data_IF_512741254160
#
_entry.id   IF_512741254160
#
_cell.length_a   1.000
_cell.length_b   1.000
_cell.length_c   1.000
_cell.angle_alpha   90.00
_cell.angle_beta   90.00
_cell.angle_gamma   90.00
#
_symmetry.space_group_name_H-M   'P 1'
#
loop_
_entity.id
_entity.type
_entity.pdbx_description
1 polymer ?
#
# COMPACT_ATOMS: atom_id res chain seq x y z
N UNK A 1 15.83 2.47 13.66
CA UNK A 1 15.09 2.00 13.27
C UNK A 1 15.83 1.09 12.18
N UNK A 2 16.43 1.30 11.28
CA UNK A 2 17.03 1.09 10.47
C UNK A 2 18.01 0.17 11.10
N UNK A 3 19.04 0.31 11.00
CA UNK A 3 20.08 -0.33 12.22
C UNK A 3 19.18 -1.37 12.66
N UNK A 4 18.72 -1.09 13.47
CA UNK A 4 17.99 -2.54 14.47
C UNK A 4 17.08 -3.59 13.26
N UNK A 5 17.05 -2.84 11.99
CA UNK A 5 16.35 -3.93 10.69
C UNK A 5 17.58 -4.53 10.28
N UNK A 6 18.47 -4.10 10.34
CA UNK A 6 19.78 -4.62 9.59
C UNK A 6 20.06 -5.51 10.24
N UNK A 7 19.95 -5.76 11.68
CA UNK A 7 20.67 -6.88 12.55
C UNK A 7 19.50 -8.10 12.74
N UNK A 8 18.46 -7.53 12.00
CA UNK A 8 17.25 -8.71 12.34
C UNK A 8 16.80 -9.44 10.92
N UNK A 9 17.30 -8.96 10.00
CA UNK A 9 17.11 -9.15 8.47
C UNK A 9 15.85 -8.46 7.82
N UNK A 10 15.39 -7.47 8.77
CA UNK A 10 13.94 -6.91 8.05
C UNK A 10 14.09 -5.84 6.83
N UNK A 11 13.12 -6.28 6.18
CA UNK A 11 13.12 -5.30 4.92
C UNK A 11 11.98 -4.01 5.52
N UNK A 12 12.19 -3.01 4.54
CA UNK A 12 12.04 -1.69 5.51
C UNK A 12 11.57 -0.93 3.97
N UNK A 13 10.30 -0.48 3.82
CA UNK A 13 9.44 0.79 3.19
C UNK A 13 9.54 1.94 3.98
N UNK A 14 10.35 3.06 3.42
CA UNK A 14 9.96 4.21 3.73
C UNK A 14 8.96 5.54 3.34
N UNK A 15 8.31 5.65 3.56
CA UNK A 15 7.37 6.47 3.45
C UNK A 15 7.88 8.19 2.99
N UNK A 16 7.49 8.34 2.04
CA UNK A 16 8.05 9.70 0.88
C UNK A 16 7.38 11.16 1.45
N UNK A 17 6.18 10.79 1.87
CA UNK A 17 4.86 12.20 2.21
C UNK A 17 4.12 11.70 3.63
N UNK A 18 3.73 12.69 4.04
CA UNK A 18 2.77 13.41 4.88
C UNK A 18 2.64 14.46 5.53
N UNK A 19 2.67 15.58 4.52
CA UNK A 19 2.51 16.92 4.43
C UNK A 19 0.94 17.54 5.62
N UNK A 20 0.98 17.65 6.78
CA UNK A 20 0.15 17.67 7.27
C UNK A 20 -1.50 17.64 6.63
N UNK A 21 -2.66 18.40 7.01
CA UNK A 21 -4.29 18.31 6.85
C UNK A 21 -4.57 18.34 5.44
N UNK A 22 -3.64 17.62 4.41
CA UNK A 22 -4.23 18.15 3.15
C UNK A 22 -5.17 16.67 2.64
N UNK A 23 -5.85 17.12 1.80
CA UNK A 23 -6.50 16.24 1.31
C UNK A 23 -5.82 15.13 0.01
N UNK A 24 -6.20 13.51 0.17
CA UNK A 24 -5.00 13.07 -1.08
C UNK A 24 -4.94 13.78 -2.63
N UNK A 25 -5.79 14.23 -3.05
CA UNK A 25 -5.88 14.68 -4.44
C UNK A 25 -5.07 16.19 -4.44
N UNK A 26 -5.33 17.15 -2.98
CA UNK A 26 -4.23 18.20 -3.30
C UNK A 26 -2.80 17.72 -3.13
N UNK A 27 -2.56 17.01 -2.23
CA UNK A 27 -1.49 16.42 -2.08
C UNK A 27 -0.94 15.65 -3.10
N UNK A 28 -1.25 15.05 -4.50
CA UNK A 28 -1.17 14.82 -5.62
C UNK A 28 -0.71 15.98 -6.38
N UNK A 29 -1.61 16.96 -6.79
CA UNK A 29 -1.27 18.09 -8.00
C UNK A 29 -0.43 18.98 -7.29
N UNK A 30 -0.23 19.41 -5.88
CA UNK A 30 0.06 20.76 -5.16
C UNK A 30 1.77 20.68 -5.54
N UNK A 31 2.32 21.94 -6.56
CA UNK A 31 3.64 21.93 -6.61
C UNK A 31 4.69 22.21 -5.22
N UNK A 32 3.88 23.22 -4.68
CA UNK A 32 4.58 22.90 -2.91
C UNK A 32 5.16 21.69 -2.57
N UNK A 33 3.94 21.09 -2.17
CA UNK A 33 4.29 20.14 -1.69
C UNK A 33 5.30 18.64 -2.21
N UNK A 34 5.04 18.90 -3.85
CA UNK A 34 5.68 17.90 -4.41
C UNK A 34 7.37 18.50 -4.15
N UNK A 35 7.80 19.81 -4.00
CA UNK A 35 9.14 20.11 -4.09
C UNK A 35 9.79 19.66 -2.49
N UNK A 36 8.12 19.60 -1.16
CA UNK A 36 8.87 19.17 0.01
C UNK A 36 8.86 17.62 0.10
N UNK A 37 7.92 16.98 -0.05
CA UNK A 37 8.07 15.93 -0.80
C UNK A 37 9.75 15.01 -1.49
N UNK A 38 10.32 15.95 -2.89
CA UNK A 38 11.80 15.55 -3.19
C UNK A 38 12.62 15.72 -2.38
N UNK A 39 12.48 16.99 -2.07
CA UNK A 39 13.89 17.50 -0.70
C UNK A 39 13.55 16.24 0.51
N UNK A 40 12.26 15.95 0.98
CA UNK A 40 12.29 14.85 2.13
C UNK A 40 13.51 13.43 1.41
N UNK A 41 12.69 13.09 0.81
CA UNK A 41 13.57 12.21 -0.82
C UNK A 41 15.25 12.36 -0.40
N UNK A 42 15.19 13.20 -0.68
CA UNK A 42 16.63 13.68 -0.78
C UNK A 42 17.57 13.40 0.85
N UNK A 43 17.05 13.74 1.60
CA UNK A 43 17.54 14.21 3.04
C UNK A 43 17.39 12.65 3.55
N UNK A 44 16.75 12.01 3.05
CA UNK A 44 16.34 10.77 3.66
C UNK A 44 17.13 9.43 2.62
N UNK A 45 17.22 9.82 1.61
CA UNK A 45 18.18 8.96 0.83
C UNK A 45 19.38 8.69 1.67
N UNK A 46 20.23 10.33 1.57
CA UNK A 46 21.31 10.59 1.83
C UNK A 46 22.02 10.50 3.03
N UNK A 47 20.92 10.33 4.43
CA UNK A 47 20.83 9.55 5.59
C UNK A 47 21.12 7.71 5.76
N UNK A 48 20.13 7.59 5.03
CA UNK A 48 19.76 6.02 5.31
C UNK A 48 19.48 5.29 4.19
N UNK A 49 19.92 5.49 2.97
CA UNK A 49 20.13 4.77 2.08
C UNK A 49 21.40 3.62 2.09
N UNK A 50 22.14 3.74 3.10
CA UNK A 50 23.43 2.66 2.80
C UNK A 50 22.91 1.27 3.82
N UNK A 51 21.68 1.85 4.72
CA UNK A 51 21.27 0.67 5.56
C UNK A 51 20.81 -0.75 4.41
N UNK A 52 21.12 -2.02 4.62
CA UNK A 52 20.64 -2.90 3.77
C UNK A 52 19.01 -3.33 3.93
N UNK A 53 18.25 -2.69 5.28
CA UNK A 53 17.52 -2.81 5.19
C UNK A 53 16.56 -2.03 4.81
N UNK A 54 17.05 -0.88 4.05
CA UNK A 54 16.22 0.16 3.27
C UNK A 54 15.65 -0.59 2.08
N UNK A 55 14.61 -1.17 1.87
CA UNK A 55 14.26 -2.23 0.72
C UNK A 55 13.46 -1.02 -0.59
N UNK A 56 12.67 -0.27 0.27
CA UNK A 56 12.19 0.21 -0.92
C UNK A 56 11.23 1.67 -0.05
N UNK A 57 10.97 2.57 -1.59
CA UNK A 57 9.73 3.63 -0.67
C UNK A 57 8.20 3.32 -0.77
N UNK A 58 7.64 3.40 0.02
CA UNK A 58 6.36 3.21 0.42
C UNK A 58 5.49 5.28 -0.07
N UNK A 59 4.63 5.22 -1.42
CA UNK A 59 4.06 6.32 -1.08
C UNK A 59 2.45 6.51 -1.48
N UNK A 60 2.18 7.22 0.42
CA UNK A 60 1.54 6.66 1.04
C UNK A 60 0.23 7.39 0.63
N UNK A 61 0.54 8.34 -0.99
CA UNK A 61 -1.51 8.64 -0.98
C UNK A 61 -2.22 7.81 -1.46
N UNK A 62 -3.11 7.21 -0.24
CA UNK A 62 -4.14 6.48 -0.50
C UNK A 62 -5.28 6.36 -1.93
N UNK A 63 -4.69 6.09 -3.00
CA UNK A 63 -5.56 6.34 -4.18
C UNK A 63 -6.67 5.60 -4.21
N UNK A 64 -7.94 6.40 -4.44
CA UNK A 64 -9.00 5.16 -4.59
C UNK A 64 -9.49 4.64 -5.75
N UNK A 65 -9.64 3.33 -5.90
CA UNK A 65 -9.84 2.55 -7.01
C UNK A 65 -11.53 2.93 -7.76
N UNK A 66 -11.79 3.68 -8.29
CA UNK A 66 -13.00 3.97 -8.71
C UNK A 66 -13.68 4.51 -10.33
N UNK A 67 -13.74 3.09 -11.16
CA UNK A 67 -13.29 1.68 -10.80
C UNK A 67 -11.98 2.04 -11.22
N UNK A 68 -10.91 3.05 -11.93
CA UNK A 68 -9.70 3.07 -12.43
C UNK A 68 -9.43 4.36 -11.46
N UNK A 69 -7.78 4.18 -11.81
CA UNK A 69 -6.91 5.40 -11.05
C UNK A 69 -7.28 6.98 -11.57
N UNK A 70 -7.26 7.65 -10.73
CA UNK A 70 -7.44 9.14 -11.49
C UNK A 70 -5.88 9.41 -12.36
N UNK A 71 -5.67 10.05 -13.30
CA UNK A 71 -4.70 10.48 -14.19
C UNK A 71 -3.79 11.33 -13.05
N UNK A 72 -3.82 12.05 -12.31
CA UNK A 72 -3.57 12.49 -11.68
C UNK A 72 -2.68 11.93 -10.57
N UNK A 73 -3.41 10.92 -10.32
CA UNK A 73 -2.54 9.63 -9.44
C UNK A 73 -1.93 9.00 -9.94
N UNK A 74 -1.94 8.62 -11.30
CA UNK A 74 -0.96 8.06 -12.25
C UNK A 74 0.43 8.99 -12.17
N UNK A 75 0.09 10.18 -12.53
CA UNK A 75 1.19 11.16 -12.68
C UNK A 75 1.75 10.99 -10.99
N UNK A 76 1.09 11.03 -10.15
CA UNK A 76 1.96 11.13 -8.65
C UNK A 76 2.93 10.10 -8.60
N UNK A 77 2.65 8.91 -8.84
CA UNK A 77 2.90 7.47 -9.05
C UNK A 77 4.46 7.83 -9.49
N UNK A 78 3.87 8.32 -11.09
CA UNK A 78 5.22 7.97 -11.91
C UNK A 78 6.34 8.84 -11.72
N UNK A 79 6.02 10.41 -10.72
CA UNK A 79 7.01 11.24 -10.53
C UNK A 79 7.79 11.13 -9.54
N UNK A 80 6.88 10.38 -8.32
CA UNK A 80 7.50 9.80 -7.30
C UNK A 80 8.49 8.58 -7.97
N UNK A 81 8.59 7.81 -8.35
CA UNK A 81 8.57 6.42 -8.72
C UNK A 81 10.07 7.33 -9.59
N UNK A 82 10.32 7.82 -10.47
CA UNK A 82 11.37 8.58 -11.29
C UNK A 82 12.54 9.22 -10.49
N UNK A 83 11.44 10.19 -9.09
CA UNK A 83 12.57 10.67 -8.29
C UNK A 83 13.13 9.59 -7.44
N UNK A 84 12.56 8.75 -7.16
CA UNK A 84 13.06 7.82 -6.08
C UNK A 84 14.07 7.05 -7.09
N UNK A 85 14.19 6.31 -7.72
CA UNK A 85 15.15 5.70 -8.92
C UNK A 85 16.60 6.33 -9.59
N UNK A 86 16.45 7.88 -9.20
CA UNK A 86 17.57 8.63 -8.97
C UNK A 86 18.35 8.41 -7.93
N UNK A 87 17.66 8.46 -6.92
CA UNK A 87 18.18 8.68 -5.49
C UNK A 87 18.92 7.13 -5.34
N UNK A 88 17.72 6.12 -5.59
CA UNK A 88 18.04 4.84 -4.87
C UNK A 88 17.58 3.72 -5.91
N UNK A 89 18.57 3.29 -7.25
CA UNK A 89 18.18 3.04 -8.06
C UNK A 89 18.15 1.56 -8.06
N UNK A 90 18.62 0.71 -6.74
CA UNK A 90 18.09 -0.16 -6.36
C UNK A 90 16.78 -0.80 -5.33
N UNK A 91 16.32 -0.01 -5.26
CA UNK A 91 15.20 -0.03 -4.27
C UNK A 91 13.78 -0.21 -5.16
N UNK A 92 12.96 -0.71 -4.49
CA UNK A 92 11.61 -0.92 -4.98
C UNK A 92 10.63 -0.07 -4.66
N UNK A 93 9.50 0.39 -5.60
CA UNK A 93 8.64 1.45 -4.70
C UNK A 93 7.31 0.42 -4.93
N UNK A 94 6.58 0.97 -3.83
CA UNK A 94 4.81 0.49 -3.42
C UNK A 94 3.84 1.33 -3.56
N UNK A 95 2.70 1.35 -3.56
CA UNK A 95 1.62 2.09 -3.27
C UNK A 95 0.55 0.89 -2.82
N UNK A 96 -0.57 1.54 -1.83
CA UNK A 96 -1.68 0.76 -1.02
C UNK A 96 -3.02 1.67 -0.96
N UNK A 97 -3.50 1.20 -2.81
CA UNK A 97 -4.80 1.90 -3.28
C UNK A 97 -6.13 1.05 -2.55
N UNK A 98 -6.86 1.42 -1.94
CA UNK A 98 -8.21 0.85 -1.44
C UNK A 98 -9.15 0.99 -2.50
N UNK A 99 -10.45 0.30 -2.41
CA UNK A 99 -11.80 0.26 -2.90
C UNK A 99 -11.78 -0.43 -4.04
N UNK A 100 -11.12 -2.08 -3.56
CA UNK A 100 -11.13 -2.99 -4.66
C UNK A 100 -12.43 -3.34 -5.03
N UNK A 101 -14.05 -3.43 -4.68
CA UNK A 101 -15.01 -3.81 -4.58
C UNK A 101 -14.92 -3.02 -6.17
N UNK A 102 -15.06 -1.69 -6.51
CA UNK A 102 -14.71 -1.36 -7.92
C UNK A 102 -14.04 -1.80 -8.92
N UNK A 103 -13.12 -2.51 -8.71
CA UNK A 103 -12.09 -3.15 -9.54
C UNK A 103 -12.41 -4.17 -10.46
N UNK A 104 -12.18 -3.47 -12.30
CA UNK A 104 -12.73 -4.30 -13.02
C UNK A 104 -11.34 -5.13 -13.65
N UNK A 105 -11.69 -5.99 -14.98
CA UNK A 105 -10.55 -6.74 -16.17
C UNK A 105 -11.41 -5.84 -17.09
N UNK A 106 -10.53 -4.80 -17.42
CA UNK A 106 -10.89 -4.38 -19.06
C UNK A 106 -9.38 -3.65 -19.51
N UNK A 107 -9.30 -3.50 -20.83
CA UNK A 107 -8.37 -3.14 -21.50
C UNK A 107 -7.83 -1.74 -21.03
N UNK A 108 -8.79 -0.76 -20.47
CA UNK A 108 -8.31 0.73 -20.00
C UNK A 108 -7.38 0.18 -18.71
N UNK A 109 -7.76 -0.38 -17.82
CA UNK A 109 -6.89 -0.72 -16.41
C UNK A 109 -6.06 -0.94 -16.46
N UNK A 110 -6.22 -2.34 -17.92
CA UNK A 110 -4.56 -2.83 -18.07
C UNK A 110 -3.80 -1.59 -18.60
N UNK A 111 -3.96 -1.31 -19.41
CA UNK A 111 -3.52 0.40 -20.04
C UNK A 111 -2.78 1.49 -18.85
N UNK A 112 -3.72 1.65 -17.82
CA UNK A 112 -3.36 2.39 -16.87
C UNK A 112 -2.07 1.41 -15.72
N UNK A 113 -2.01 0.22 -15.35
CA UNK A 113 -0.97 -0.80 -14.91
C UNK A 113 -0.23 -0.46 -15.70
N UNK A 114 -0.01 -0.60 -17.04
CA UNK A 114 1.62 -0.58 -18.25
C UNK A 114 2.01 0.60 -17.81
N UNK A 115 1.31 1.69 -17.39
CA UNK A 115 1.91 3.17 -17.70
C UNK A 115 2.63 3.56 -16.19
N UNK A 116 2.03 3.00 -15.18
CA UNK A 116 2.31 3.04 -13.95
C UNK A 116 3.89 2.39 -13.52
N UNK A 117 4.68 3.49 -13.60
CA UNK A 117 6.34 3.42 -13.25
C UNK A 117 6.35 2.87 -11.73
N UNK A 118 5.68 1.53 -11.38
CA UNK A 118 5.66 1.18 -10.19
C UNK A 118 6.13 0.02 -9.86
N UNK A 119 6.24 -0.63 -8.91
CA UNK A 119 7.17 -2.56 -9.03
C UNK A 119 6.34 -2.86 -8.02
N UNK A 120 5.10 -2.49 -7.09
CA UNK A 120 4.25 -3.25 -6.13
C UNK A 120 3.33 -2.54 -6.10
N UNK A 121 2.01 -3.02 -6.08
CA UNK A 121 0.64 -2.66 -5.84
C UNK A 121 0.02 -3.36 -4.77
N UNK A 122 -0.03 -3.00 -3.79
CA UNK A 122 -0.50 -3.67 -2.40
C UNK A 122 -2.27 -3.12 -2.13
N UNK A 123 -2.80 -3.67 -2.84
CA UNK A 123 -4.14 -3.51 -2.23
C UNK A 123 -4.80 -3.67 -0.99
N UNK A 124 -5.74 -2.92 -0.35
CA UNK A 124 -6.50 -2.67 0.79
C UNK A 124 -7.41 -3.35 0.32
N UNK A 125 -7.57 -4.39 1.03
CA UNK A 125 -8.93 -5.84 1.15
C UNK A 125 -10.02 -5.22 1.50
N UNK A 126 -10.16 -4.09 2.17
CA UNK A 126 -11.52 -3.20 2.66
C UNK A 126 -12.43 -3.53 3.68
N UNK A 127 -12.30 -5.06 4.24
CA UNK A 127 -12.89 -6.30 4.94
C UNK A 127 -12.76 -5.18 6.11
N UNK A 128 -11.37 -5.23 6.79
CA UNK A 128 -12.23 -3.71 8.12
C UNK A 128 -12.84 -2.94 8.20
N UNK A 129 -12.62 -2.33 7.43
CA UNK A 129 -13.46 -0.75 7.00
C UNK A 129 -15.09 -1.60 6.16
N UNK A 130 -15.05 -2.51 6.55
CA UNK A 130 -16.65 -2.76 5.67
C UNK A 130 -17.14 -2.40 4.48
N UNK A 131 -15.41 -2.11 3.47
CA UNK A 131 -15.94 -1.53 2.01
C UNK A 131 -16.11 -2.94 0.83
N UNK A 132 -15.73 -4.09 1.75
CA UNK A 132 -15.44 -5.72 0.50
C UNK A 132 -15.84 -6.31 2.13
N UNK A 133 -16.68 -7.06 1.42
CA UNK A 133 -17.88 -8.20 2.16
C UNK A 133 -16.05 -9.62 2.27
N UNK A 134 -16.27 -10.16 3.15
CA UNK A 134 -15.10 -11.10 3.45
C UNK A 134 -15.51 -12.41 2.21
N UNK A 135 -16.33 -12.52 1.94
CA UNK A 135 -16.70 -13.86 0.94
C UNK A 135 -17.00 -13.19 -0.83
N UNK A 136 -16.69 -11.81 -0.72
CA UNK A 136 -16.31 -11.24 -1.96
C UNK A 136 -14.87 -10.96 -2.65
N UNK A 137 -14.01 -10.84 -1.21
CA UNK A 137 -12.25 -10.38 -1.44
C UNK A 137 -12.12 -11.55 -2.46
N UNK A 138 -12.14 -12.73 -2.33
CA UNK A 138 -11.27 -13.56 -3.58
C UNK A 138 -11.75 -13.22 -4.81
N UNK A 139 -12.86 -12.93 -5.23
CA UNK A 139 -13.10 -12.06 -6.62
C UNK A 139 -12.88 -11.30 -7.17
N UNK A 140 -12.52 -9.95 -5.74
CA UNK A 140 -11.97 -8.90 -6.40
C UNK A 140 -10.90 -9.20 -6.31
N UNK A 141 -10.03 -9.86 -5.89
CA UNK A 141 -8.36 -9.95 -6.20
C UNK A 141 -7.78 -10.91 -7.32
N UNK A 142 -9.04 -12.09 -7.82
CA UNK A 142 -8.88 -12.63 -8.99
C UNK A 142 -9.33 -11.57 -9.88
N UNK A 143 -10.21 -10.57 -10.29
CA UNK A 143 -10.02 -9.60 -11.17
C UNK A 143 -9.07 -8.79 -10.97
N UNK A 144 -8.11 -8.47 -10.26
CA UNK A 144 -7.45 -7.90 -9.99
C UNK A 144 -5.64 -8.40 -10.47
N UNK A 145 -5.99 -9.91 -10.40
CA UNK A 145 -4.65 -10.79 -10.51
C UNK A 145 -4.77 -10.84 -12.05
N UNK A 146 -5.82 -11.01 -12.50
CA UNK A 146 -6.25 -10.99 -14.17
C UNK A 146 -5.27 -9.25 -14.94
N UNK A 147 -5.92 -8.68 -14.15
CA UNK A 147 -5.28 -7.33 -14.78
C UNK A 147 -3.62 -7.09 -15.21
N UNK A 148 -3.29 -7.33 -13.68
CA UNK A 148 -1.97 -7.66 -13.54
C UNK A 148 -1.09 -8.52 -14.35
N UNK A 149 -1.53 -10.04 -14.60
CA UNK A 149 -0.93 -11.00 -15.44
C UNK A 149 -1.15 -10.30 -16.79
N UNK A 150 -2.28 -9.42 -17.30
CA UNK A 150 -1.82 -9.10 -18.32
C UNK A 150 -1.16 -7.83 -18.45
N UNK A 151 -1.07 -7.26 -17.48
CA UNK A 151 -0.34 -5.89 -18.02
C UNK A 151 0.96 -5.91 -18.16
N UNK A 152 1.52 -7.12 -16.72
CA UNK A 152 3.13 -7.73 -16.28
C UNK A 152 3.76 -6.73 -16.12
N UNK A 153 3.53 -5.73 -15.02
CA UNK A 153 4.09 -4.25 -14.78
C UNK A 153 4.54 -4.58 -13.52
N UNK A 154 3.39 -3.94 -12.70
CA UNK A 154 3.64 -3.99 -11.02
C UNK A 154 3.55 -5.70 -10.36
N UNK A 155 4.11 -5.83 -9.50
CA UNK A 155 3.46 -7.20 -8.73
C UNK A 155 2.44 -6.89 -7.87
N UNK A 156 1.58 -7.40 -7.69
CA UNK A 156 0.37 -7.74 -7.10
C UNK A 156 0.69 -8.09 -5.65
N UNK A 157 0.57 -7.91 -4.45
CA UNK A 157 0.47 -7.86 -3.65
C UNK A 157 -0.69 -7.48 -2.59
N UNK A 158 -1.29 -7.76 -1.40
CA UNK A 158 -1.93 -7.34 -0.86
C UNK A 158 -1.99 -6.50 0.77
N UNK A 159 -3.11 -5.86 0.88
CA UNK A 159 -2.55 -5.01 2.56
C UNK A 159 -3.49 -5.17 3.15
N UNK A 160 -3.80 -6.78 4.18
CA UNK A 160 -4.62 -6.78 4.85
C UNK A 160 -5.54 -6.61 6.22
N UNK A 161 -6.07 -6.22 5.87
CA UNK A 161 -7.15 -5.34 7.46
C UNK A 161 -7.29 -6.26 8.84
N UNK A 162 -6.54 -6.01 9.43
CA UNK A 162 -6.63 -6.85 10.58
C UNK A 162 -7.57 -6.78 12.12
N UNK A 163 -8.34 -5.27 11.59
CA UNK A 163 -8.82 -5.05 12.60
C UNK A 163 -10.07 -4.82 12.08
N UNK A 164 -11.40 -4.25 13.10
CA UNK A 164 -13.38 -3.70 12.66
C UNK A 164 -13.10 -2.95 13.88
N UNK A 165 -13.95 -2.02 13.16
CA UNK A 165 -14.57 -0.85 13.88
C UNK A 165 -15.72 -1.46 14.83
N UNK A 166 -15.85 -1.37 16.03
CA UNK A 166 -16.48 -1.46 17.34
C UNK A 166 -17.83 -1.21 16.89
N UNK A 167 -18.52 0.37 16.64
CA UNK A 167 -19.79 0.53 16.16
C UNK A 167 -19.80 1.48 14.92
N UNK A 168 -18.92 0.52 13.95
CA UNK A 168 -19.08 1.23 12.42
C UNK A 168 -18.23 2.03 12.19
N UNK A 169 -18.03 2.93 10.99
CA UNK A 169 -16.83 3.50 10.29
C UNK A 169 -16.79 4.39 11.69
N UNK A 170 -15.67 4.65 12.56
CA UNK A 170 -14.82 5.91 12.99
C UNK A 170 -15.08 5.11 14.45
N UNK A 171 -15.23 4.07 14.89
CA UNK A 171 -15.64 3.62 16.37
C UNK A 171 -14.25 3.25 16.69
N UNK A 172 -14.09 2.66 17.40
CA UNK A 172 -12.86 1.62 18.20
C UNK A 172 -12.26 0.60 17.19
N UNK A 173 -11.15 0.86 16.79
CA UNK A 173 -10.36 -0.47 16.44
C UNK A 173 -10.11 -1.58 17.16
N UNK A 174 -11.06 -2.48 16.55
CA UNK A 174 -10.41 -3.40 17.33
C UNK A 174 -10.08 -5.19 16.55
N UNK A 175 -9.18 -5.80 17.61
CA UNK A 175 -8.28 -7.12 16.69
C UNK A 175 -9.77 -8.01 15.73
N UNK A 176 -9.68 -8.29 14.38
CA UNK A 176 -10.73 -9.30 14.34
C UNK A 176 -10.47 -10.31 14.91
N UNK A 177 -11.28 -11.26 14.73
CA UNK A 177 -11.16 -12.93 15.46
C UNK A 177 -10.37 -13.36 14.22
N UNK A 178 -9.41 -14.03 14.89
CA UNK A 178 -7.99 -14.97 13.54
C UNK A 178 -8.77 -16.10 13.56
N UNK A 179 -9.64 -17.10 13.97
CA UNK A 179 -9.60 -18.48 12.93
C UNK A 179 -10.97 -18.05 12.09
N UNK A 180 -11.97 -17.21 12.77
CA UNK A 180 -13.15 -16.85 12.16
C UNK A 180 -13.21 -16.02 10.85
N UNK A 181 -12.10 -15.16 10.48
CA UNK A 181 -11.89 -13.82 10.11
C UNK A 181 -10.39 -14.18 9.12
N UNK A 182 -9.14 -14.18 9.79
CA UNK A 182 -8.17 -13.23 9.17
C UNK A 182 -7.90 -14.79 8.67
N UNK A 183 -8.10 -15.71 9.02
CA UNK A 183 -7.51 -17.31 8.67
C UNK A 183 -8.52 -17.06 7.04
N UNK A 184 -9.93 -17.17 6.81
CA UNK A 184 -10.57 -16.63 5.61
C UNK A 184 -10.31 -15.82 4.86
N UNK A 185 -10.40 -14.55 5.54
CA UNK A 185 -9.14 -13.85 4.71
C UNK A 185 -7.61 -13.91 3.82
N UNK A 186 -7.09 -14.65 4.48
CA UNK A 186 -5.75 -14.97 4.14
C UNK A 186 -6.10 -16.07 3.16
N UNK A 187 -6.98 -16.94 3.41
CA UNK A 187 -7.19 -18.38 2.41
C UNK A 187 -7.43 -18.11 0.99
N UNK A 188 -8.94 -16.43 1.27
CA UNK A 188 -9.15 -16.26 -0.01
C UNK A 188 -7.93 -15.39 -0.62
N UNK A 189 -7.60 -14.72 -0.33
CA UNK A 189 -6.39 -13.62 -1.17
C UNK A 189 -5.15 -14.55 -1.85
N UNK A 190 -4.70 -15.18 -0.73
CA UNK A 190 -3.41 -15.52 -1.15
C UNK A 190 -3.42 -16.49 -2.49
N UNK A 191 -4.09 -16.87 -2.82
CA UNK A 191 -4.38 -17.43 -4.46
C UNK A 191 -3.36 -16.41 -5.51
N UNK A 192 -4.11 -15.17 -5.23
CA UNK A 192 -3.74 -14.13 -6.38
C UNK A 192 -2.61 -13.22 -6.30
N UNK A 193 -2.00 -13.28 -5.25
CA UNK A 193 -0.70 -12.26 -4.99
C UNK A 193 0.41 -12.79 -4.58
N UNK A 194 1.80 -12.55 -4.43
CA UNK A 194 3.00 -12.49 -4.40
C UNK A 194 3.08 -12.94 -2.77
N UNK A 195 2.24 -11.54 -2.33
CA UNK A 195 2.96 -11.34 -0.46
C UNK A 195 1.15 -10.36 -0.36
N UNK A 196 0.92 -10.77 1.03
CA UNK A 196 -0.05 -10.78 2.08
C UNK A 196 0.99 -9.24 2.69
N UNK A 197 0.52 -8.40 3.38
CA UNK A 197 1.05 -7.11 4.03
C UNK A 197 0.07 -7.55 4.84
N UNK A 198 -0.17 -6.90 6.19
CA UNK A 198 -1.03 -6.87 7.27
C UNK A 198 -0.75 -5.78 7.93
N UNK A 199 -2.27 -4.78 7.97
CA UNK A 199 -2.82 -3.79 8.80
C UNK A 199 -3.20 -4.32 10.20
N UNK A 200 -2.61 -4.02 11.53
CA UNK A 200 -1.40 -3.70 11.87
C UNK A 200 -0.73 -4.99 12.66
N UNK A 201 0.45 -4.91 13.22
CA UNK A 201 0.92 -5.69 14.14
C UNK A 201 1.07 -4.84 14.95
N UNK A 202 1.24 -3.44 15.54
CA UNK A 202 1.34 -2.86 16.72
C UNK A 202 -0.57 -2.55 17.03
N UNK A 203 -0.46 -2.89 18.09
CA UNK A 203 -1.88 -2.67 19.04
C UNK A 203 -2.99 -3.44 18.63
N UNK A 204 -2.73 -4.62 17.60
CA UNK A 204 -3.95 -5.27 16.78
C UNK A 204 -3.13 -7.01 17.61
N UNK A 205 -1.61 -7.49 16.68
CA UNK A 205 -1.58 -8.26 16.47
C UNK A 205 0.07 -8.40 17.81
N UNK A 206 -0.09 -7.72 18.44
CA UNK A 206 1.60 -7.67 19.29
C UNK A 206 1.13 -8.29 20.88
N UNK A 207 1.73 -8.94 21.79
CA UNK A 207 1.29 -9.16 22.74
C UNK A 207 0.81 -8.56 23.36
N UNK A 208 -0.26 -9.38 24.33
CA UNK A 208 -1.54 -8.35 25.22
C UNK A 208 -0.62 -8.15 26.44
N UNK A 209 -1.12 -6.62 26.63
CA UNK A 209 -0.09 -5.93 28.03
C UNK A 209 0.92 -5.46 27.53
N UNK A 210 1.22 -5.54 25.98
CA UNK A 210 2.47 -3.93 26.16
C UNK A 210 2.25 -2.96 25.98
N UNK A 211 2.26 -2.34 26.64
CA UNK A 211 2.07 -0.80 26.37
C UNK A 211 2.54 -0.66 24.93
N UNK A 212 1.71 0.11 23.86
CA UNK A 212 1.53 1.11 23.01
C UNK A 212 2.49 1.88 23.44
N UNK A 213 3.82 2.02 23.10
CA UNK A 213 4.90 3.32 23.08
C UNK A 213 4.31 4.81 22.08
#
# INVERSE_FOLDING_TARGET
VLAAADECGIKFFVSNDFWGELDAYTMMIDKGVQKLRFRSMEEVAQKYSHHESFYGWYFPNEAQLQPYFIDECVKYVNDCADFAQRLTPNCVNLIAPYFIKEARFDDYFVRQLEKMNIDIIAYQDGVGVNHTALEDSARFYEILYKAHEKASRARLWADMELFYFEDGDGGNLLPADFNKRIIRQMENISPFVDKILCYQYIGIMNKPGTDII
#
